data_IF_447952598063
#
_entry.id   IF_447952598063
#
_cell.length_a   1.000
_cell.length_b   1.000
_cell.length_c   1.000
_cell.angle_alpha   90.00
_cell.angle_beta   90.00
_cell.angle_gamma   90.00
#
_symmetry.space_group_name_H-M   'P 1'
#
loop_
_entity.id
_entity.type
_entity.pdbx_description
1 polymer ?
#
# COMPACT_ATOMS: atom_id res chain seq x y z
N UNK A 1 -16.03 4.91 -3.10
CA UNK A 1 -15.37 3.27 -2.96
C UNK A 1 -15.87 2.43 -4.54
N UNK A 2 -15.27 2.01 -5.22
CA UNK A 2 -16.04 0.84 -6.47
C UNK A 2 -16.46 -0.06 -6.25
N UNK A 3 -17.32 -0.46 -7.12
CA UNK A 3 -17.84 -1.78 -6.48
C UNK A 3 -16.90 -3.08 -6.69
N UNK A 4 -16.13 -2.73 -7.21
CA UNK A 4 -14.51 -4.07 -7.83
C UNK A 4 -13.70 -4.33 -6.89
N UNK A 5 -13.46 -3.37 -5.29
CA UNK A 5 -12.91 -3.94 -4.67
C UNK A 5 -13.14 -4.77 -3.51
N UNK A 6 -12.17 -5.73 -3.24
CA UNK A 6 -11.98 -6.44 -2.29
C UNK A 6 -11.58 -6.01 -0.71
N UNK A 7 -12.39 -6.41 0.22
CA UNK A 7 -12.20 -6.38 1.32
C UNK A 7 -12.59 -7.53 1.83
N UNK A 8 -11.28 -7.92 3.06
CA UNK A 8 -11.45 -9.17 3.42
C UNK A 8 -11.94 -9.06 5.12
N UNK A 9 -12.07 -9.94 5.40
CA UNK A 9 -12.57 -9.85 7.61
C UNK A 9 -11.79 -8.88 7.92
N UNK A 10 -12.06 -8.69 8.65
CA UNK A 10 -11.79 -7.49 9.60
C UNK A 10 -11.32 -6.53 9.08
N UNK A 11 -11.05 -5.73 8.77
CA UNK A 11 -10.84 -4.61 7.75
C UNK A 11 -11.79 -3.44 8.35
N UNK A 12 -10.98 -2.24 8.51
CA UNK A 12 -12.16 -1.14 9.02
C UNK A 12 -11.74 0.02 8.28
N UNK A 13 -12.37 0.27 7.47
CA UNK A 13 -12.34 1.98 6.34
C UNK A 13 -12.94 2.72 7.25
N UNK A 14 -12.64 4.05 7.74
CA UNK A 14 -13.74 4.99 8.45
C UNK A 14 -13.31 6.57 7.68
N UNK A 15 -14.30 7.42 7.62
CA UNK A 15 -13.98 8.78 7.31
C UNK A 15 -13.43 9.01 5.46
N UNK A 16 -13.07 10.05 5.05
CA UNK A 16 -13.22 10.07 3.97
C UNK A 16 -11.83 9.19 3.06
N UNK A 17 -12.71 8.09 2.50
CA UNK A 17 -11.53 7.04 1.77
C UNK A 17 -12.13 6.79 0.82
N UNK A 18 -10.81 6.84 -0.66
CA UNK A 18 -11.74 6.44 -2.04
C UNK A 18 -10.70 5.44 -2.59
N UNK A 19 -11.10 4.58 -2.68
CA UNK A 19 -10.46 3.35 -2.94
C UNK A 19 -11.04 2.82 -4.75
N UNK A 20 -10.05 2.70 -5.27
CA UNK A 20 -10.67 2.63 -7.32
C UNK A 20 -10.81 1.49 -7.35
N UNK A 21 -11.23 0.78 -8.60
CA UNK A 21 -11.09 -0.30 -9.54
C UNK A 21 -10.15 -1.19 -9.12
N UNK A 22 -10.76 -2.52 -8.49
CA UNK A 22 -10.05 -3.90 -8.66
C UNK A 22 -8.60 -4.20 -7.17
N UNK A 23 -9.04 -2.99 -6.75
CA UNK A 23 -7.92 -2.85 -5.44
C UNK A 23 -8.49 -3.45 -4.35
N UNK A 24 -7.53 -4.24 -3.91
CA UNK A 24 -8.01 -4.81 -2.47
C UNK A 24 -6.84 -4.79 -0.82
N UNK A 25 -8.28 -4.55 -0.10
CA UNK A 25 -7.79 -4.38 1.72
C UNK A 25 -7.95 -5.65 1.92
N UNK A 26 -6.78 -6.11 2.77
CA UNK A 26 -6.23 -7.68 3.15
C UNK A 26 -6.43 -7.51 4.89
N UNK A 27 -6.37 -8.71 5.67
CA UNK A 27 -7.29 -8.87 6.61
C UNK A 27 -6.87 -7.99 7.50
N UNK A 28 -7.41 -7.34 8.48
CA UNK A 28 -7.81 -6.66 9.77
C UNK A 28 -6.49 -5.73 9.52
N UNK A 29 -6.80 -5.00 8.38
CA UNK A 29 -6.26 -3.54 8.10
C UNK A 29 -7.11 -2.35 8.13
N UNK A 30 -6.18 -1.27 8.89
CA UNK A 30 -7.04 -0.12 8.95
C UNK A 30 -6.84 1.10 8.87
N UNK A 31 -8.26 1.74 8.15
CA UNK A 31 -7.80 2.61 7.06
C UNK A 31 -8.62 4.21 7.43
N UNK A 32 -7.86 4.87 8.10
CA UNK A 32 -8.44 6.15 8.63
C UNK A 32 -8.59 7.88 8.22
N UNK A 33 -9.15 7.59 7.21
CA UNK A 33 -9.45 9.29 6.83
C UNK A 33 -10.35 10.22 7.32
N UNK A 34 -10.15 9.81 8.47
CA UNK A 34 -11.24 10.56 9.43
C UNK A 34 -10.88 12.30 10.21
N UNK A 35 -9.82 12.45 9.75
CA UNK A 35 -9.17 13.82 9.73
C UNK A 35 -8.73 14.41 9.01
N UNK A 36 -8.60 13.70 7.39
CA UNK A 36 -8.18 14.41 6.71
C UNK A 36 -8.70 13.11 5.35
N UNK A 37 -8.08 12.99 3.53
CA UNK A 37 -8.52 12.34 2.85
C UNK A 37 -7.86 11.64 2.82
N UNK A 38 -7.79 9.64 2.25
CA UNK A 38 -7.20 9.07 1.40
C UNK A 38 -7.45 8.44 0.23
N UNK A 39 -6.90 8.52 -0.59
CA UNK A 39 -7.61 7.70 -2.08
C UNK A 39 -6.56 7.09 -2.15
N UNK A 40 -6.71 5.73 -2.94
CA UNK A 40 -6.29 4.65 -3.07
C UNK A 40 -6.17 4.47 -4.74
N UNK A 41 -5.54 3.96 -5.52
CA UNK A 41 -5.75 4.38 -7.06
C UNK A 41 -6.00 2.43 -7.63
N UNK A 42 -5.93 2.16 -8.61
CA UNK A 42 -7.05 1.14 -9.04
C UNK A 42 -5.31 -0.08 -8.97
N UNK A 43 -6.23 -1.13 -9.32
CA UNK A 43 -5.30 -2.32 -8.79
C UNK A 43 -4.13 -2.52 -7.79
N UNK A 44 -4.36 -2.05 -6.86
CA UNK A 44 -3.22 -1.51 -5.42
C UNK A 44 -4.07 -2.72 -4.53
N UNK A 45 -3.00 -3.30 -3.89
CA UNK A 45 -3.15 -3.79 -2.87
C UNK A 45 -2.52 -3.51 -1.64
N UNK A 46 -3.58 -3.46 -0.50
CA UNK A 46 -2.79 -3.13 0.78
C UNK A 46 -3.28 -4.67 1.71
N UNK A 47 -2.02 -5.27 1.32
CA UNK A 47 -2.36 -6.13 2.24
C UNK A 47 -2.26 -6.22 4.10
N UNK A 48 -2.16 -7.55 4.68
CA UNK A 48 -2.96 -7.93 5.78
C UNK A 48 -2.33 -6.77 6.66
N UNK A 49 -2.83 -6.54 7.76
CA UNK A 49 -2.80 -5.94 9.10
C UNK A 49 -2.05 -4.39 8.60
N UNK A 50 -2.21 -4.05 7.53
CA UNK A 50 -1.49 -2.58 7.55
C UNK A 50 -2.54 -1.25 8.29
N UNK A 51 -1.51 -0.18 8.70
CA UNK A 51 -2.54 0.83 9.32
C UNK A 51 -2.20 1.73 8.11
N UNK A 52 -3.03 2.66 8.12
CA UNK A 52 -2.97 3.80 7.09
C UNK A 52 -4.17 5.40 7.97
N UNK A 53 -3.45 5.90 7.78
CA UNK A 53 -3.51 7.32 8.53
C UNK A 53 -3.13 8.74 7.97
N UNK A 54 -3.85 9.78 8.58
CA UNK A 54 -3.21 10.87 8.16
C UNK A 54 -2.89 11.64 9.27
N UNK A 55 -2.97 13.18 8.67
CA UNK A 55 -2.23 14.35 10.01
C UNK A 55 -3.42 15.27 9.40
N UNK A 56 -3.96 15.78 10.29
CA UNK A 56 -5.53 16.64 10.72
C UNK A 56 -4.80 17.47 9.95
N UNK A 57 -5.52 17.83 8.54
CA UNK A 57 -5.61 19.31 7.72
C UNK A 57 -4.16 19.74 6.93
N UNK A 58 -2.94 18.45 7.40
CA UNK A 58 -1.74 18.82 6.72
C UNK A 58 -1.50 17.87 5.83
N UNK A 59 -1.29 17.00 6.01
CA UNK A 59 -0.86 16.04 5.30
C UNK A 59 -1.94 14.56 4.85
N UNK A 60 -2.42 14.72 3.65
CA UNK A 60 -3.54 13.24 3.02
C UNK A 60 -2.71 12.07 3.14
N UNK A 61 -3.08 11.21 2.72
CA UNK A 61 -2.12 10.13 2.10
C UNK A 61 -2.76 9.65 0.86
N UNK A 62 -1.85 9.77 -0.12
CA UNK A 62 -2.32 8.97 -2.12
C UNK A 62 -1.80 8.04 -1.89
N UNK A 63 -2.10 6.60 -2.66
CA UNK A 63 -1.27 5.85 -3.03
C UNK A 63 -2.21 5.83 -4.42
N UNK A 64 -0.94 5.14 -5.68
CA UNK A 64 -1.16 5.36 -6.85
C UNK A 64 -1.81 3.97 -7.28
N UNK A 65 -1.66 3.37 -8.66
CA UNK A 65 -2.30 2.59 -9.09
C UNK A 65 -1.24 1.33 -9.40
N UNK A 66 -1.56 0.13 -9.00
CA UNK A 66 -1.02 -0.67 -9.14
C UNK A 66 0.26 -1.03 -7.98
N UNK A 67 0.25 -0.29 -7.26
CA UNK A 67 0.84 -0.46 -5.30
C UNK A 67 0.88 -1.48 -5.08
N UNK A 68 2.27 -2.30 -4.36
CA UNK A 68 1.73 -3.06 -3.43
C UNK A 68 2.07 -2.69 -2.42
N UNK A 69 1.30 -2.84 -1.23
CA UNK A 69 1.45 -2.01 0.12
C UNK A 69 1.85 -3.46 1.04
N UNK A 70 2.62 -4.15 1.22
CA UNK A 70 3.02 -5.01 2.20
C UNK A 70 2.49 -5.33 3.89
N UNK A 71 2.52 -6.78 3.94
CA UNK A 71 2.23 -7.05 5.05
C UNK A 71 2.28 -6.04 6.65
N UNK A 72 1.68 -5.53 7.16
CA UNK A 72 2.21 -4.95 8.75
C UNK A 72 2.24 -3.54 8.00
N UNK A 73 1.93 -3.03 6.92
CA UNK A 73 2.93 -1.66 6.53
C UNK A 73 2.43 -0.45 7.36
N UNK A 74 3.03 0.47 7.70
CA UNK A 74 2.57 1.36 8.37
C UNK A 74 2.89 2.67 7.60
N UNK A 75 1.66 3.53 7.03
CA UNK A 75 1.30 4.73 6.01
C UNK A 75 0.69 5.75 6.47
N UNK A 76 1.60 6.81 7.14
CA UNK A 76 1.15 8.26 7.76
C UNK A 76 1.01 9.27 6.67
N UNK A 77 -0.13 9.86 5.99
CA UNK A 77 -0.20 11.19 5.61
C UNK A 77 1.38 11.37 3.91
N UNK A 78 1.62 10.40 3.74
CA UNK A 78 2.29 10.06 2.66
C UNK A 78 2.11 10.16 1.00
N UNK A 79 2.89 9.68 0.20
CA UNK A 79 1.94 10.00 -1.27
C UNK A 79 2.87 8.35 -1.47
N UNK A 80 2.63 7.93 -2.65
CA UNK A 80 3.29 6.71 -3.07
C UNK A 80 2.52 7.39 -4.56
N UNK A 81 3.71 7.18 -5.48
CA UNK A 81 3.21 6.58 -6.68
C UNK A 81 2.68 5.45 -7.47
N UNK A 82 2.82 5.43 -9.12
CA UNK A 82 2.11 4.16 -9.59
C UNK A 82 3.60 3.40 -9.19
N UNK A 83 3.25 1.87 -9.28
CA UNK A 83 4.15 0.64 -9.59
C UNK A 83 5.25 0.86 -8.70
N UNK A 84 4.57 1.23 -7.46
CA UNK A 84 5.85 0.99 -6.21
C UNK A 84 5.18 -0.49 -5.30
N UNK A 85 6.73 -0.72 -4.71
CA UNK A 85 6.31 -1.34 -3.76
C UNK A 85 7.02 -1.52 -1.92
N UNK A 86 5.90 -1.23 -1.84
CA UNK A 86 6.32 -1.00 0.19
C UNK A 86 6.72 -2.32 0.69
N UNK A 87 7.88 -2.87 1.28
CA UNK A 87 7.77 -4.28 1.70
C UNK A 87 7.51 -4.01 2.94
N UNK A 88 7.40 -5.58 3.31
CA UNK A 88 6.45 -5.85 4.50
C UNK A 88 7.42 -5.29 5.56
N UNK A 89 5.90 -4.75 6.82
CA UNK A 89 6.82 -4.35 8.14
C UNK A 89 7.34 -2.70 7.90
N UNK A 90 7.24 -2.11 6.65
CA UNK A 90 8.19 -0.63 6.64
C UNK A 90 6.85 -0.04 7.13
N UNK A 91 7.23 1.48 7.71
CA UNK A 91 6.71 2.77 8.13
C UNK A 91 6.97 3.71 6.96
N UNK A 92 6.49 4.85 6.53
CA UNK A 92 6.26 5.59 5.77
C UNK A 92 5.44 6.96 6.61
N UNK A 93 6.51 7.99 7.00
CA UNK A 93 6.01 8.96 7.17
C UNK A 93 5.86 10.17 6.53
N UNK A 94 5.42 11.37 7.34
CA UNK A 94 4.26 12.45 6.29
C UNK A 94 5.32 13.25 5.86
N UNK A 95 4.45 13.77 4.64
CA UNK A 95 4.99 14.31 3.61
C UNK A 95 6.20 13.63 2.82
N UNK A 96 6.59 12.45 3.31
CA UNK A 96 7.31 11.54 2.07
C UNK A 96 6.77 11.24 1.04
N UNK A 97 7.68 10.77 -0.16
CA UNK A 97 6.94 11.22 -1.46
C UNK A 97 7.97 9.26 -2.24
N UNK A 98 7.46 8.86 -1.90
CA UNK A 98 7.67 7.29 -3.27
C UNK A 98 7.45 7.51 -4.34
N UNK A 99 8.27 7.77 -5.03
CA UNK A 99 7.87 7.92 -6.60
C UNK A 99 8.00 6.57 -7.50
N UNK A 100 7.64 7.07 -9.08
CA UNK A 100 7.41 5.29 -9.26
C UNK A 100 7.98 4.52 -9.33
N UNK A 101 7.84 3.38 -9.86
CA UNK A 101 9.00 2.54 -9.87
C UNK A 101 9.72 2.20 -9.24
N UNK A 102 9.16 2.41 -7.57
CA UNK A 102 10.27 2.51 -6.68
C UNK A 102 10.34 1.53 -5.82
N UNK A 103 11.22 0.80 -4.63
CA UNK A 103 11.07 -0.28 -3.58
C UNK A 103 11.74 0.21 -2.26
N UNK A 104 10.85 0.25 -1.42
CA UNK A 104 10.92 0.46 0.29
C UNK A 104 11.28 -0.81 0.50
N UNK A 105 12.52 -1.22 1.12
CA UNK A 105 12.75 -2.55 1.80
C UNK A 105 11.64 -3.52 2.71
N UNK A 106 12.02 -4.06 3.38
CA UNK A 106 10.83 -4.45 4.27
C UNK A 106 11.77 -3.93 5.90
N UNK A 107 10.67 -3.85 6.34
CA UNK A 107 11.09 -3.27 7.93
C UNK A 107 12.07 -1.48 7.76
N UNK A 108 12.42 -1.16 6.23
CA UNK A 108 12.53 0.23 6.92
C UNK A 108 11.50 1.73 6.82
N UNK A 109 12.32 2.51 7.53
CA UNK A 109 11.63 4.11 7.99
C UNK A 109 12.17 5.04 7.03
N UNK A 110 11.03 5.19 6.28
CA UNK A 110 10.94 6.81 5.33
C UNK A 110 10.52 7.52 6.67
N UNK A 111 11.81 8.14 7.00
CA UNK A 111 11.62 9.71 7.28
C UNK A 111 10.68 10.53 6.68
N UNK A 112 10.25 11.39 7.58
CA UNK A 112 9.56 12.75 7.28
C UNK A 112 9.92 13.43 5.87
N UNK A 113 8.91 14.07 5.15
CA UNK A 113 9.88 14.64 3.64
C UNK A 113 10.49 14.16 3.05
N UNK A 114 11.12 12.60 3.39
CA UNK A 114 11.75 12.36 2.58
C UNK A 114 11.38 11.60 0.73
N UNK A 115 12.53 12.32 -0.36
CA UNK A 115 11.71 11.53 -1.46
C UNK A 115 12.45 10.27 -1.67
N UNK A 116 12.00 9.27 -2.00
CA UNK A 116 12.38 7.82 -2.48
C UNK A 116 12.01 8.01 -3.88
N UNK A 117 13.27 8.03 -4.88
CA UNK A 117 13.54 8.98 -6.11
C UNK A 117 13.09 7.24 -7.07
N UNK A 118 12.65 7.22 -8.41
CA UNK A 118 12.00 7.30 -9.07
C UNK A 118 13.23 5.76 -9.42
N UNK A 119 12.86 4.62 -9.50
CA UNK A 119 13.38 3.29 -9.71
C UNK A 119 14.36 2.96 -8.58
N UNK A 120 14.56 3.47 -7.90
CA UNK A 120 15.69 3.21 -6.52
C UNK A 120 14.98 2.37 -5.32
N UNK A 121 15.75 1.48 -5.05
CA UNK A 121 15.80 0.18 -3.47
C UNK A 121 16.45 1.02 -2.50
N UNK A 122 15.54 1.54 -1.40
CA UNK A 122 15.82 2.08 -0.52
C UNK A 122 15.53 0.99 1.12
N UNK A 123 16.50 1.00 1.85
CA UNK A 123 16.52 0.29 2.87
C UNK A 123 17.02 0.78 4.91
N UNK A 124 16.80 0.17 5.74
CA UNK A 124 17.34 0.53 6.73
C UNK A 124 16.04 1.82 7.57
N UNK A 125 16.59 1.84 8.92
CA UNK A 125 16.13 3.27 9.99
C UNK A 125 17.40 3.56 10.52
N UNK A 126 17.23 4.75 10.15
CA UNK A 126 16.33 5.53 9.05
C UNK A 126 16.85 4.84 7.58
N UNK A 127 15.66 5.03 6.52
CA UNK A 127 16.02 4.39 5.23
C UNK A 127 16.91 5.19 4.49
N UNK A 128 17.77 4.62 3.86
CA UNK A 128 18.70 5.27 2.64
C UNK A 128 18.67 4.52 1.40
N UNK A 129 19.15 5.70 0.17
CA UNK A 129 19.23 4.46 -0.97
C UNK A 129 20.33 3.67 -1.11
N UNK A 130 19.86 2.34 -1.45
CA UNK A 130 20.57 1.44 -1.56
C UNK A 130 21.52 1.24 -2.71
N UNK A 131 20.89 1.37 -3.93
CA UNK A 131 21.13 0.91 -5.56
C UNK A 131 20.12 1.67 -6.23
N UNK A 132 20.33 1.27 -7.57
CA UNK A 132 19.35 1.25 -8.72
C UNK A 132 18.38 0.10 -8.38
N UNK A 133 16.92 -0.43 -8.96
CA UNK A 133 16.44 -1.15 -9.36
C UNK A 133 17.06 -2.23 -10.65
N UNK A 134 16.72 -3.53 -10.82
CA UNK A 134 17.17 -4.05 -11.47
C UNK A 134 15.95 -4.05 -13.01
N UNK A 135 15.83 -4.52 -13.96
CA UNK A 135 14.58 -4.34 -14.85
C UNK A 135 13.54 -5.16 -14.22
N UNK A 136 14.27 -6.89 -14.05
CA UNK A 136 13.09 -7.25 -14.08
C UNK A 136 12.64 -7.15 -11.94
N UNK A 137 13.33 -6.34 -11.49
CA UNK A 137 12.70 -6.01 -10.19
C UNK A 137 11.63 -5.11 -10.53
N UNK A 138 11.57 -4.22 -11.78
CA UNK A 138 10.70 -3.13 -12.06
C UNK A 138 9.50 -4.23 -12.45
N UNK A 139 9.47 -4.68 -13.63
CA UNK A 139 8.38 -6.21 -14.01
C UNK A 139 7.89 -6.71 -12.94
N UNK A 140 8.64 -6.95 -11.82
CA UNK A 140 7.98 -7.40 -10.78
C UNK A 140 6.82 -6.48 -10.39
N UNK A 141 6.62 -5.53 -10.42
CA UNK A 141 5.66 -4.47 -9.34
C UNK A 141 3.97 -4.84 -10.57
N UNK A 142 3.93 -4.56 -11.70
CA UNK A 142 3.09 -5.29 -12.67
C UNK A 142 2.74 -6.83 -11.89
N UNK A 143 3.33 -7.83 -12.29
CA UNK A 143 3.00 -9.21 -12.04
C UNK A 143 2.74 -9.20 -10.28
N UNK A 144 3.18 -8.54 -9.38
CA UNK A 144 3.09 -8.18 -7.92
C UNK A 144 1.31 -8.17 -7.94
N UNK A 145 0.78 -6.93 -8.53
CA UNK A 145 -0.48 -5.92 -8.81
C UNK A 145 -1.63 -7.10 -9.45
N UNK A 146 -1.34 -8.05 -10.65
CA UNK A 146 -1.88 -8.37 -10.98
C UNK A 146 -1.71 -9.69 -10.70
N UNK A 147 -1.19 -10.32 -9.84
CA UNK A 147 -1.28 -11.32 -9.19
C UNK A 147 -2.00 -11.92 -7.35
N UNK A 148 -1.84 -10.29 -6.94
CA UNK A 148 -3.37 -9.93 -6.24
C UNK A 148 -4.50 -9.63 -6.15
N UNK A 149 -4.74 -9.68 -7.43
CA UNK A 149 -6.07 -9.00 -8.01
C UNK A 149 -6.12 -10.90 -8.00
N UNK A 150 -5.91 -11.34 -8.66
CA UNK A 150 -6.10 -12.76 -8.89
C UNK A 150 -6.38 -13.67 -7.49
N UNK A 151 -5.33 -13.46 -6.55
CA UNK A 151 -5.84 -13.86 -5.10
C UNK A 151 -7.02 -13.54 -4.00
N UNK A 152 -7.57 -12.42 -5.20
CA UNK A 152 -8.94 -12.17 -4.31
C UNK A 152 -10.04 -13.14 -4.58
N UNK A 153 -9.89 -13.88 -5.81
CA UNK A 153 -11.15 -14.53 -5.93
C UNK A 153 -10.90 -16.09 -5.41
N UNK A 154 -9.45 -16.37 -5.75
CA UNK A 154 -9.20 -17.82 -4.07
C UNK A 154 -9.40 -17.78 -3.35
N UNK A 155 -8.83 -16.73 -2.38
CA UNK A 155 -9.74 -15.90 -1.25
C UNK A 155 -11.42 -15.89 -0.66
N UNK A 156 -11.95 -15.57 -1.70
CA UNK A 156 -13.26 -15.66 -2.23
C UNK A 156 -13.87 -16.85 -1.97
N UNK A 157 -13.63 -17.75 -2.77
CA UNK A 157 -13.52 -19.84 -2.72
C UNK A 157 -13.04 -19.83 -1.47
N UNK A 158 -12.01 -19.70 -0.90
CA UNK A 158 -11.43 -20.59 0.49
C UNK A 158 -12.24 -19.81 1.42
N UNK A 159 -12.92 -18.75 1.82
CA UNK A 159 -13.85 -17.93 2.45
C UNK A 159 -15.69 -18.86 2.17
N UNK A 160 -15.81 -19.00 0.94
CA UNK A 160 -17.05 -19.39 1.10
C UNK A 160 -17.38 -21.23 1.54
N UNK A 161 -15.50 -21.79 1.36
CA UNK A 161 -15.63 -23.23 1.50
C UNK A 161 -15.41 -23.73 2.95
N UNK A 162 -14.86 -22.74 4.08
CA UNK A 162 -14.23 -22.20 5.04
C UNK A 162 -15.25 -22.52 6.13
N UNK A 163 -15.90 -23.67 6.90
CA UNK A 163 -17.24 -23.60 7.67
C UNK A 163 -17.02 -22.45 8.80
N UNK A 164 -16.35 -21.44 8.46
CA UNK A 164 -16.28 -20.26 9.96
C UNK A 164 -17.46 -19.69 10.19
N UNK A 165 -18.44 -20.32 11.12
CA UNK A 165 -19.45 -19.37 11.75
C UNK A 165 -18.67 -18.54 12.86
#
# INVERSE_FOLDING_TARGET
MAESVFLAPGVKIIGDVEIDEDSSVWYNSIIRGDVHYIKIGKLTNIQDCCMLHVTNGKYPLNIGNKVTVGHSVSLHGCTINDLCLIGIGAIILDGAVVEQKSFVAAGALVREGFVVPTGKLVAGVPARIVRDLTDKEIDEFDSSAARYKEYTKLTIDSLKNSNIK
#
